data_IF_266512267975
#
_entry.id   IF_266512267975
#
_cell.length_a   1.000
_cell.length_b   1.000
_cell.length_c   1.000
_cell.angle_alpha   90.00
_cell.angle_beta   90.00
_cell.angle_gamma   90.00
#
_symmetry.space_group_name_H-M   'P 1'
#
loop_
_entity.id
_entity.type
_entity.pdbx_description
1 polymer ?
#
# COMPACT_ATOMS: atom_id res chain seq x y z
N UNK A 1 -55.10 -19.28 -27.25
CA UNK A 1 -53.66 -18.93 -27.20
C UNK A 1 -52.96 -17.43 -27.83
N UNK A 2 -52.98 -16.98 -26.35
CA UNK A 2 -52.33 -15.64 -26.75
C UNK A 2 -50.52 -15.58 -26.56
N UNK A 3 -49.55 -14.98 -27.12
CA UNK A 3 -48.54 -15.22 -27.40
C UNK A 3 -47.64 -14.18 -26.34
N UNK A 4 -46.61 -14.97 -25.79
CA UNK A 4 -46.07 -14.27 -24.79
C UNK A 4 -44.56 -13.35 -25.06
N UNK A 5 -44.84 -12.12 -24.57
CA UNK A 5 -43.87 -11.10 -24.63
C UNK A 5 -42.89 -11.11 -24.29
N UNK A 6 -41.75 -11.65 -25.08
CA UNK A 6 -40.06 -11.57 -24.58
C UNK A 6 -40.04 -9.92 -24.05
N UNK A 7 -39.55 -9.65 -22.75
CA UNK A 7 -38.79 -8.31 -22.68
C UNK A 7 -37.62 -8.47 -22.63
N UNK A 8 -37.50 -7.99 -23.60
CA UNK A 8 -35.62 -7.94 -23.85
C UNK A 8 -35.26 -6.83 -22.77
N UNK A 9 -34.47 -7.41 -21.66
CA UNK A 9 -33.63 -6.91 -20.54
C UNK A 9 -32.12 -6.00 -21.20
N UNK A 10 -32.36 -4.79 -21.61
CA UNK A 10 -31.09 -3.95 -22.25
C UNK A 10 -30.13 -3.92 -21.11
N UNK A 11 -28.84 -4.59 -21.45
CA UNK A 11 -28.28 -4.84 -20.57
C UNK A 11 -27.29 -3.09 -20.78
N UNK A 12 -27.17 -2.59 -19.60
CA UNK A 12 -26.52 -0.94 -20.01
C UNK A 12 -25.41 -1.38 -20.13
N UNK A 13 -24.58 -0.57 -20.98
CA UNK A 13 -22.93 -0.69 -20.94
C UNK A 13 -22.40 -0.18 -19.71
N UNK A 14 -21.34 -1.13 -18.78
CA UNK A 14 -20.85 -0.29 -17.70
C UNK A 14 -20.22 0.52 -17.99
N UNK A 15 -20.49 1.45 -16.75
CA UNK A 15 -19.76 2.84 -16.42
C UNK A 15 -18.34 2.45 -16.81
N UNK A 16 -17.96 3.89 -18.18
CA UNK A 16 -16.34 3.79 -18.41
C UNK A 16 -15.49 3.97 -17.49
N UNK A 17 -15.00 2.58 -17.34
CA UNK A 17 -13.25 2.85 -16.12
C UNK A 17 -13.01 3.37 -17.18
N UNK A 18 -12.38 4.83 -16.80
CA UNK A 18 -11.44 5.74 -17.02
C UNK A 18 -9.94 5.84 -16.92
N UNK A 19 -9.00 5.56 -18.03
CA UNK A 19 -7.77 5.81 -17.92
C UNK A 19 -7.04 7.29 -16.69
N UNK A 20 -6.88 7.33 -15.84
CA UNK A 20 -6.61 8.90 -15.86
C UNK A 20 -5.46 9.28 -16.17
N UNK A 21 -6.22 10.63 -17.38
CA UNK A 21 -4.81 11.32 -17.96
C UNK A 21 -5.01 12.44 -16.80
N UNK A 22 -3.81 12.62 -15.91
CA UNK A 22 -3.99 14.13 -15.31
C UNK A 22 -5.36 14.39 -14.58
N UNK A 23 -5.40 14.74 -13.26
CA UNK A 23 -5.98 15.51 -13.01
C UNK A 23 -5.02 16.50 -12.00
N UNK A 24 -5.73 17.60 -12.62
CA UNK A 24 -4.48 18.52 -12.12
C UNK A 24 -4.25 18.98 -10.43
N UNK A 25 -2.81 18.79 -9.81
CA UNK A 25 -2.81 19.35 -8.79
C UNK A 25 -3.69 20.26 -8.07
N UNK A 26 -4.48 19.93 -7.30
CA UNK A 26 -5.88 20.72 -6.50
C UNK A 26 -5.67 20.95 -5.33
N UNK A 27 -4.62 20.02 -4.58
CA UNK A 27 -4.87 19.70 -3.41
C UNK A 27 -3.42 19.96 -2.38
N UNK A 28 -2.98 21.05 -1.45
CA UNK A 28 -1.58 20.33 -0.71
C UNK A 28 -1.43 19.41 -0.17
N UNK A 29 -2.22 18.71 0.24
CA UNK A 29 -2.91 17.42 1.21
C UNK A 29 -2.55 16.33 0.29
N UNK A 30 -1.80 14.95 0.69
CA UNK A 30 -1.17 14.09 0.38
C UNK A 30 0.33 14.26 -0.40
N UNK A 31 0.29 13.30 -1.50
CA UNK A 31 1.39 12.83 -1.90
C UNK A 31 1.49 13.10 -3.25
N UNK A 32 2.66 14.23 -3.63
CA UNK A 32 2.92 14.84 -5.00
C UNK A 32 4.32 14.09 -5.47
N UNK A 33 4.19 13.35 -6.41
CA UNK A 33 5.80 13.23 -7.74
C UNK A 33 5.66 13.76 -8.65
N UNK A 34 6.57 14.32 -9.06
CA UNK A 34 7.11 15.26 -10.19
C UNK A 34 8.38 15.54 -10.87
N UNK A 35 7.91 14.55 -11.94
CA UNK A 35 9.39 14.35 -12.45
C UNK A 35 10.43 13.04 -11.63
N UNK A 36 9.77 12.50 -10.58
CA UNK A 36 11.19 11.56 -9.55
C UNK A 36 11.46 10.43 -10.15
N UNK A 37 12.74 10.23 -10.92
CA UNK A 37 13.68 9.01 -11.12
C UNK A 37 14.44 8.83 -10.07
N UNK A 38 15.44 7.87 -10.31
CA UNK A 38 15.87 6.84 -9.80
C UNK A 38 16.86 6.33 -10.74
N UNK A 39 18.16 6.72 -10.65
CA UNK A 39 19.51 5.82 -10.55
C UNK A 39 20.64 5.43 -9.61
N UNK A 40 20.75 4.56 -9.76
CA UNK A 40 21.85 3.98 -8.64
C UNK A 40 23.24 4.44 -9.51
N UNK A 41 24.30 4.61 -8.76
CA UNK A 41 25.60 4.57 -9.16
C UNK A 41 26.37 3.14 -8.73
N UNK A 42 26.49 2.90 -9.32
CA UNK A 42 27.50 1.32 -8.61
C UNK A 42 29.45 1.61 -9.18
N UNK A 43 30.29 0.27 -9.08
CA UNK A 43 30.97 0.69 -9.30
C UNK A 43 30.96 -0.04 -11.19
N UNK A 44 30.45 -1.01 -11.23
CA UNK A 44 29.84 -1.51 -12.81
C UNK A 44 29.06 -0.35 -13.49
N UNK A 45 28.82 0.82 -13.30
CA UNK A 45 28.02 1.61 -13.96
C UNK A 45 27.40 2.16 -13.57
N UNK A 46 25.93 2.85 -14.19
CA UNK A 46 24.44 3.44 -13.63
C UNK A 46 23.67 2.75 -14.08
N UNK A 47 22.79 2.29 -12.71
CA UNK A 47 21.64 1.42 -12.65
C UNK A 47 20.29 1.83 -12.48
N UNK A 48 19.69 2.24 -14.09
CA UNK A 48 19.14 3.41 -13.64
C UNK A 48 17.30 2.01 -13.40
N UNK A 49 16.63 2.59 -12.14
CA UNK A 49 15.70 1.95 -11.22
C UNK A 49 14.39 2.46 -11.65
N UNK A 50 14.05 3.92 -12.02
CA UNK A 50 12.62 4.55 -11.89
C UNK A 50 12.92 5.25 -12.96
N UNK A 51 12.13 5.55 -14.45
CA UNK A 51 11.92 6.58 -15.36
C UNK A 51 11.22 7.40 -14.29
N UNK A 52 11.16 9.36 -14.94
CA UNK A 52 10.42 10.07 -14.39
C UNK A 52 8.94 9.54 -14.22
N UNK A 53 8.26 9.64 -12.85
CA UNK A 53 7.49 9.74 -12.88
C UNK A 53 6.31 10.72 -11.98
N UNK A 54 5.69 10.85 -12.71
CA UNK A 54 4.29 12.09 -12.41
C UNK A 54 3.43 11.67 -11.90
N UNK A 55 2.54 11.23 -11.00
CA UNK A 55 1.73 11.24 -10.10
C UNK A 55 1.30 12.05 -8.81
N UNK A 56 -0.17 11.68 -8.33
CA UNK A 56 -0.95 11.87 -6.99
C UNK A 56 -1.72 10.94 -6.15
N UNK A 57 -1.38 10.85 -4.97
CA UNK A 57 -2.53 10.49 -4.03
C UNK A 57 -2.99 11.60 -3.35
N UNK A 58 -4.27 11.31 -3.05
CA UNK A 58 -5.52 12.42 -2.40
C UNK A 58 -4.75 12.11 -0.56
N UNK A 59 -4.88 12.80 -0.22
CA UNK A 59 -5.54 12.91 1.63
C UNK A 59 -6.45 11.84 1.46
N UNK A 60 -6.09 10.57 2.88
CA UNK A 60 -7.17 9.61 3.01
C UNK A 60 -7.40 8.64 1.62
N UNK A 61 -6.69 8.71 0.96
CA UNK A 61 -6.64 7.44 -0.36
C UNK A 61 -6.29 6.43 0.13
N UNK A 62 -6.41 5.41 -0.60
CA UNK A 62 -5.88 3.91 -0.24
C UNK A 62 -5.57 3.62 -1.77
N UNK A 63 -4.03 3.98 -2.22
CA UNK A 63 -3.60 3.53 -2.96
C UNK A 63 -2.31 2.76 -3.74
N UNK A 64 -2.78 1.69 -4.39
CA UNK A 64 -1.60 0.19 -4.17
C UNK A 64 -1.21 0.97 -5.61
N UNK A 65 -0.01 0.29 -5.81
CA UNK A 65 1.52 -0.09 -6.77
C UNK A 65 1.60 -1.69 -6.44
N UNK A 66 1.18 -2.21 -8.30
CA UNK A 66 1.67 -3.33 -8.65
C UNK A 66 2.77 -3.36 -9.75
N UNK A 67 3.09 -4.19 -9.82
CA UNK A 67 4.18 -4.30 -10.86
C UNK A 67 5.28 -5.84 -11.25
N UNK A 68 5.84 -6.07 -11.83
CA UNK A 68 7.18 -7.08 -11.85
C UNK A 68 7.92 -7.00 -10.63
N UNK A 69 8.37 -8.16 -10.67
CA UNK A 69 9.52 -8.09 -9.41
C UNK A 69 10.79 -7.09 -9.71
N UNK A 70 11.51 -6.24 -9.17
CA UNK A 70 12.72 -5.96 -9.69
C UNK A 70 11.95 -4.73 -9.85
N UNK A 71 10.89 -3.94 -10.57
CA UNK A 71 10.72 -2.95 -11.43
C UNK A 71 10.79 -1.62 -10.65
N UNK A 72 11.56 -1.21 -9.32
CA UNK A 72 11.59 -0.41 -8.78
C UNK A 72 10.21 -0.04 -7.32
N UNK A 73 9.45 -0.80 -6.73
CA UNK A 73 8.06 -0.58 -5.89
C UNK A 73 8.83 -0.02 -4.80
N UNK A 74 9.86 -0.66 -4.14
CA UNK A 74 10.36 -0.70 -2.99
C UNK A 74 11.10 0.49 -2.97
N UNK A 75 12.07 0.95 -4.37
CA UNK A 75 13.07 2.20 -4.60
C UNK A 75 11.62 3.52 -4.44
N UNK A 76 10.58 3.48 -4.66
CA UNK A 76 9.57 4.07 -5.29
C UNK A 76 8.97 4.33 -3.36
N UNK A 77 8.67 3.24 -2.85
CA UNK A 77 8.31 3.66 -1.01
C UNK A 77 9.33 4.40 -0.71
N UNK A 78 10.67 4.04 -0.74
CA UNK A 78 12.02 4.94 0.18
C UNK A 78 11.93 5.78 -0.46
N UNK A 79 11.88 6.55 -1.86
CA UNK A 79 11.62 7.63 -2.08
C UNK A 79 10.71 8.52 -1.37
N UNK A 80 9.46 8.21 -1.03
CA UNK A 80 8.17 9.15 -0.60
C UNK A 80 8.76 9.11 0.61
N UNK A 81 9.18 8.09 1.60
CA UNK A 81 9.45 8.36 2.96
C UNK A 81 10.65 8.87 3.41
N UNK A 82 11.38 9.51 2.20
CA UNK A 82 12.66 10.28 2.75
C UNK A 82 13.75 9.53 3.56
N UNK A 83 13.79 7.67 2.80
CA UNK A 83 14.89 7.46 3.24
C UNK A 83 15.92 7.05 1.83
N UNK A 84 15.29 7.66 1.21
CA UNK A 84 16.33 7.73 -0.56
C UNK A 84 15.82 9.20 -1.24
N UNK A 85 16.97 9.89 -1.37
CA UNK A 85 16.88 11.23 -2.22
C UNK A 85 16.83 10.87 -3.68
N UNK A 86 15.91 10.78 -4.47
CA UNK A 86 15.57 11.25 -5.85
C UNK A 86 16.90 11.75 -6.75
N UNK A 87 17.15 10.73 -7.57
CA UNK A 87 18.12 11.32 -8.83
C UNK A 87 17.71 12.74 -9.82
N UNK A 88 16.30 12.95 -9.95
CA UNK A 88 15.93 14.01 -10.35
C UNK A 88 14.62 14.10 -9.66
N UNK A 89 13.91 15.20 -10.15
CA UNK A 89 12.73 15.55 -9.77
C UNK A 89 12.24 15.47 -8.19
N UNK A 90 11.05 15.98 -7.94
CA UNK A 90 10.56 16.12 -6.54
C UNK A 90 9.36 15.06 -5.75
N UNK A 91 9.56 14.81 -4.54
CA UNK A 91 8.47 14.06 -3.71
C UNK A 91 7.75 15.29 -2.60
N UNK A 92 6.65 15.48 -2.81
CA UNK A 92 6.26 16.55 -1.77
C UNK A 92 5.19 15.40 -0.83
N UNK A 93 5.19 15.54 0.59
CA UNK A 93 4.55 14.94 1.36
C UNK A 93 3.50 16.07 2.41
N UNK A 94 1.91 16.17 2.25
CA UNK A 94 1.51 17.34 2.84
C UNK A 94 2.43 18.78 2.06
N UNK A 95 2.18 18.79 0.90
CA UNK A 95 2.47 19.92 0.48
C UNK A 95 4.33 20.28 0.56
N UNK A 96 4.62 19.40 2.04
CA UNK A 96 6.69 19.59 2.20
C UNK A 96 7.41 18.98 1.17
N UNK A 97 8.21 19.69 1.15
CA UNK A 97 9.23 19.08 0.07
C UNK A 97 9.96 17.89 0.88
N UNK A 98 9.83 16.50 0.33
CA UNK A 98 11.11 15.22 1.74
C UNK A 98 12.24 15.67 0.90
N UNK A 99 12.83 16.00 1.97
CA UNK A 99 14.38 15.65 1.98
C UNK A 99 15.23 14.16 3.32
N UNK A 100 14.25 14.19 4.00
CA UNK A 100 14.73 13.30 5.44
C UNK A 100 13.50 12.69 5.39
N UNK A 101 13.28 11.89 6.21
CA UNK A 101 12.29 10.95 6.77
C UNK A 101 11.17 11.86 7.31
N UNK A 102 9.61 11.66 6.90
CA UNK A 102 8.89 12.42 7.39
C UNK A 102 8.05 12.11 8.71
N UNK A 103 7.82 12.58 9.83
CA UNK A 103 7.56 12.37 10.97
C UNK A 103 6.07 11.52 11.49
N UNK A 104 5.18 12.27 10.41
CA UNK A 104 3.43 11.60 10.58
C UNK A 104 3.78 10.80 9.16
N UNK A 105 4.44 9.75 9.15
CA UNK A 105 4.92 8.90 7.88
C UNK A 105 5.15 7.52 8.82
N UNK A 106 3.85 6.39 8.75
CA UNK A 106 4.39 5.05 9.32
C UNK A 106 5.01 4.28 8.46
N UNK A 107 6.29 3.41 8.46
CA UNK A 107 6.32 2.47 7.18
C UNK A 107 6.05 0.98 7.87
N UNK A 108 5.95 0.03 6.87
CA UNK A 108 5.91 -1.22 7.19
C UNK A 108 6.64 -1.92 5.86
N UNK A 109 8.00 -2.42 6.41
CA UNK A 109 8.63 -3.41 5.71
C UNK A 109 8.46 -4.43 5.44
N UNK A 110 8.77 -5.33 3.92
CA UNK A 110 8.78 -6.21 3.40
C UNK A 110 9.36 -7.47 4.47
N UNK A 111 10.43 -6.91 5.15
CA UNK A 111 10.73 -8.11 5.98
C UNK A 111 10.14 -7.40 7.29
N UNK A 112 9.91 -7.57 8.68
CA UNK A 112 9.09 -7.18 9.83
C UNK A 112 10.11 -6.43 10.31
N UNK A 113 11.87 -6.15 10.31
CA UNK A 113 12.53 -5.59 11.15
C UNK A 113 12.27 -5.18 12.46
N UNK A 114 12.09 -6.17 13.22
CA UNK A 114 11.98 -6.26 14.45
C UNK A 114 12.99 -6.11 15.34
N UNK A 115 13.77 -5.63 16.38
CA UNK A 115 14.55 -5.54 16.99
C UNK A 115 15.13 -6.86 17.82
N UNK A 116 15.87 -8.05 17.81
CA UNK A 116 15.68 -9.31 18.32
C UNK A 116 15.87 -9.40 19.76
N UNK A 117 16.79 -8.15 20.23
CA UNK A 117 16.95 -8.03 21.83
C UNK A 117 15.78 -7.04 22.64
N UNK A 118 14.54 -6.87 21.81
CA UNK A 118 13.61 -5.92 22.29
C UNK A 118 12.42 -7.03 21.89
N UNK A 119 11.62 -7.44 23.58
CA UNK A 119 9.85 -8.16 23.51
C UNK A 119 9.73 -7.39 22.23
N UNK A 120 8.59 -8.13 21.59
CA UNK A 120 7.06 -7.54 21.07
C UNK A 120 6.04 -6.40 21.52
N UNK A 121 6.24 -5.82 22.71
CA UNK A 121 5.75 -4.87 23.06
C UNK A 121 6.65 -3.63 22.66
N UNK A 122 7.96 -3.86 23.13
CA UNK A 122 8.98 -2.49 23.27
C UNK A 122 9.48 -2.75 21.63
N UNK A 123 9.26 -3.38 20.42
CA UNK A 123 9.32 -3.64 19.51
C UNK A 123 7.86 -2.65 18.78
N UNK A 124 6.99 -2.24 19.83
CA UNK A 124 5.74 -2.08 18.71
C UNK A 124 5.45 -0.57 19.51
N UNK A 125 6.53 0.31 20.65
CA UNK A 125 6.83 1.24 21.05
C UNK A 125 7.92 2.03 20.71
N UNK A 126 8.33 1.11 20.02
CA UNK A 126 9.71 1.95 19.61
C UNK A 126 9.45 3.89 18.85
N UNK A 127 8.31 3.63 17.63
CA UNK A 127 8.54 5.07 17.51
C UNK A 127 8.19 6.06 18.45
N UNK A 128 7.36 5.93 19.54
CA UNK A 128 7.07 6.48 20.74
C UNK A 128 8.26 6.99 21.60
N UNK A 129 9.23 5.80 21.92
CA UNK A 129 10.62 6.00 22.36
C UNK A 129 11.42 6.88 21.47
N UNK A 130 11.64 6.81 20.02
CA UNK A 130 12.43 7.44 19.44
C UNK A 130 12.06 8.87 19.31
N UNK A 131 10.69 8.92 19.22
CA UNK A 131 10.10 10.13 19.60
C UNK A 131 10.07 10.99 20.76
N UNK A 132 10.34 10.47 21.46
CA UNK A 132 10.67 10.84 23.04
C UNK A 132 8.87 11.37 23.54
N UNK A 133 8.06 10.63 22.86
CA UNK A 133 6.83 10.54 23.54
C UNK A 133 5.95 10.23 24.73
N UNK A 134 5.09 10.75 25.52
CA UNK A 134 4.80 9.69 26.79
C UNK A 134 4.26 8.75 26.71
N UNK A 135 4.87 7.66 27.00
CA UNK A 135 4.75 6.06 26.87
C UNK A 135 3.66 5.64 27.43
N UNK A 136 3.33 6.21 28.57
CA UNK A 136 2.16 5.37 29.41
C UNK A 136 0.63 5.81 28.16
N UNK A 137 0.34 7.14 27.34
CA UNK A 137 -0.61 7.68 26.66
C UNK A 137 -0.75 6.61 25.54
N UNK A 138 0.21 5.96 24.69
CA UNK A 138 -0.01 5.12 23.53
C UNK A 138 0.34 3.72 24.34
N UNK A 139 0.63 3.72 25.87
CA UNK A 139 0.94 1.78 26.10
C UNK A 139 -0.52 1.16 25.58
N UNK A 140 -2.09 1.68 26.01
CA UNK A 140 -2.95 1.25 25.70
C UNK A 140 -3.46 1.20 24.24
N UNK A 141 -2.69 2.04 23.51
CA UNK A 141 -2.89 2.02 21.84
C UNK A 141 -2.35 0.87 21.53
N UNK A 142 -0.92 0.61 22.17
CA UNK A 142 -0.27 -0.42 21.71
C UNK A 142 -0.99 -1.69 21.40
N UNK A 143 -1.35 -2.08 22.94
CA UNK A 143 -1.85 -3.23 23.74
C UNK A 143 -3.39 -3.78 22.83
N UNK A 144 -4.11 -2.53 22.01
CA UNK A 144 -5.26 -2.85 21.75
C UNK A 144 -4.85 -2.68 20.14
N UNK A 145 -3.75 -2.66 19.43
CA UNK A 145 -3.20 -2.82 18.21
C UNK A 145 -2.76 -4.06 18.19
N UNK A 146 -2.02 -4.97 19.54
CA UNK A 146 -1.48 -6.17 19.58
C UNK A 146 -2.65 -7.19 19.80
N UNK A 147 -4.01 -6.68 20.19
CA UNK A 147 -5.00 -7.68 20.26
C UNK A 147 -5.55 -7.62 18.64
N UNK A 148 -5.67 -6.62 18.01
CA UNK A 148 -6.78 -6.48 17.19
C UNK A 148 -5.51 -7.82 15.88
N UNK A 149 -4.28 -7.57 15.97
CA UNK A 149 -3.97 -8.39 14.89
C UNK A 149 -3.49 -9.90 15.44
N UNK A 150 -4.15 -10.23 16.33
CA UNK A 150 -4.46 -11.99 17.34
C UNK A 150 -3.14 -11.71 17.65
N UNK A 151 -2.29 -11.16 18.48
CA UNK A 151 -0.91 -10.99 19.44
C UNK A 151 -1.27 -10.52 20.94
N UNK A 152 -2.43 -11.11 21.91
CA UNK A 152 -2.48 -10.47 22.75
C UNK A 152 -1.97 -11.52 23.21
N UNK A 153 -1.05 -11.68 24.57
CA UNK A 153 -0.05 -12.84 25.41
C UNK A 153 0.87 -12.67 25.51
N UNK A 154 1.35 -11.66 23.60
CA UNK A 154 2.84 -12.16 23.05
C UNK A 154 3.52 -10.74 23.46
N UNK A 155 2.76 -9.90 24.28
CA UNK A 155 3.71 -9.04 24.28
C UNK A 155 5.07 -8.84 24.71
N UNK A 156 5.43 -9.70 25.80
CA UNK A 156 6.63 -10.21 26.47
C UNK A 156 7.58 -10.85 25.99
N UNK A 157 6.98 -11.77 24.41
CA UNK A 157 8.06 -12.28 23.65
C UNK A 157 8.74 -11.51 23.01
N UNK A 158 10.14 -12.42 22.71
CA UNK A 158 11.19 -12.11 21.90
C UNK A 158 10.42 -12.23 20.08
N UNK A 159 10.95 -11.74 19.51
CA UNK A 159 10.98 -11.71 17.78
C UNK A 159 11.12 -13.53 17.60
N UNK A 160 12.54 -14.21 17.83
CA UNK A 160 12.88 -15.34 17.40
C UNK A 160 11.62 -16.51 17.95
N UNK A 161 11.03 -15.69 18.85
CA UNK A 161 9.67 -16.87 19.94
C UNK A 161 8.51 -16.70 18.89
N UNK A 162 8.46 -16.01 17.73
CA UNK A 162 7.20 -15.74 16.85
C UNK A 162 7.23 -16.13 15.41
N UNK A 163 6.45 -16.99 14.78
CA UNK A 163 6.43 -16.87 13.73
C UNK A 163 6.71 -15.78 12.62
N UNK A 164 6.97 -15.85 11.58
CA UNK A 164 7.58 -14.49 10.41
C UNK A 164 6.05 -14.18 9.98
N UNK A 165 4.73 -14.43 10.08
CA UNK A 165 3.47 -13.63 9.97
C UNK A 165 3.29 -12.71 11.79
N UNK A 166 3.49 -13.56 12.37
CA UNK A 166 3.45 -13.05 13.60
C UNK A 166 4.29 -11.55 14.14
N UNK A 167 5.43 -11.94 13.40
CA UNK A 167 6.68 -10.64 13.20
C UNK A 167 6.10 -9.53 12.24
N UNK A 168 5.46 -10.14 11.30
CA UNK A 168 4.94 -9.01 10.45
C UNK A 168 3.64 -8.12 11.02
N UNK A 169 2.91 -8.90 11.68
CA UNK A 169 2.12 -8.26 12.36
C UNK A 169 2.27 -7.77 13.61
N UNK A 170 3.18 -7.94 14.05
CA UNK A 170 3.72 -7.02 15.13
C UNK A 170 4.76 -5.57 14.73
N UNK A 171 5.11 -5.70 13.50
CA UNK A 171 5.42 -4.65 12.73
C UNK A 171 4.48 -3.83 12.10
N UNK A 172 3.29 -4.36 11.51
CA UNK A 172 2.19 -3.08 11.34
C UNK A 172 1.77 -2.70 12.65
N UNK A 173 1.69 -3.59 14.18
CA UNK A 173 1.44 -2.64 15.11
C UNK A 173 2.14 -1.41 15.20
N UNK A 174 3.61 -1.27 15.01
CA UNK A 174 4.43 -0.68 15.54
C UNK A 174 4.22 0.58 14.59
N UNK A 175 4.12 0.45 12.82
CA UNK A 175 4.12 1.24 12.24
C UNK A 175 2.32 2.81 12.89
N UNK A 176 1.55 1.50 13.28
CA UNK A 176 0.52 2.20 13.57
C UNK A 176 0.37 3.20 15.08
N UNK A 177 1.35 2.35 15.97
CA UNK A 177 1.06 2.96 17.23
C UNK A 177 1.28 4.32 17.58
N UNK A 178 2.03 5.37 16.51
CA UNK A 178 2.22 7.03 16.98
C UNK A 178 1.48 7.48 16.18
N UNK A 179 0.16 7.01 15.69
CA UNK A 179 -1.31 7.55 14.72
C UNK A 179 -0.24 8.27 13.38
N UNK A 180 0.06 7.49 12.48
CA UNK A 180 0.73 8.68 11.15
C UNK A 180 -0.34 8.84 10.61
N UNK A 181 -0.58 10.10 9.80
CA UNK A 181 -1.04 10.45 8.81
C UNK A 181 -1.08 9.48 7.72
N UNK A 182 0.10 8.87 7.10
CA UNK A 182 0.40 8.38 6.69
C UNK A 182 1.00 6.87 6.27
N UNK A 183 0.71 5.83 5.74
CA UNK A 183 1.23 4.84 5.59
C UNK A 183 1.56 4.14 4.69
N UNK A 184 3.12 4.02 4.75
CA UNK A 184 3.38 3.33 3.71
C UNK A 184 4.02 2.06 3.70
N UNK A 185 3.67 1.03 2.95
CA UNK A 185 3.41 -0.74 3.14
C UNK A 185 4.07 -1.39 2.01
N UNK A 186 5.06 -2.08 2.13
CA UNK A 186 5.64 -2.93 1.23
C UNK A 186 5.25 -4.45 1.23
N UNK A 187 5.00 -4.87 0.54
CA UNK A 187 4.24 -6.04 0.61
C UNK A 187 4.01 -6.55 1.80
N UNK A 188 2.90 -5.98 3.00
CA UNK A 188 2.84 -6.22 3.98
C UNK A 188 2.10 -7.56 4.71
N UNK A 189 2.09 -8.26 3.88
CA UNK A 189 0.84 -9.48 3.76
C UNK A 189 1.68 -10.95 2.79
N UNK A 190 2.86 -10.73 2.74
CA UNK A 190 3.49 -11.57 1.66
C UNK A 190 3.89 -12.60 2.49
N UNK A 191 4.21 -12.43 4.03
CA UNK A 191 4.14 -13.95 4.64
C UNK A 191 3.64 -14.61 5.35
N UNK A 192 2.24 -14.17 5.11
CA UNK A 192 0.68 -14.07 5.81
C UNK A 192 0.24 -16.00 4.94
N UNK A 193 -0.18 -16.57 5.63
CA UNK A 193 -1.17 -17.53 4.75
C UNK A 193 -2.81 -16.84 4.12
N UNK A 194 -3.13 -17.87 3.25
CA UNK A 194 -4.61 -16.94 2.67
C UNK A 194 -5.56 -16.29 3.62
N UNK A 195 -6.07 -17.37 4.69
CA UNK A 195 -7.16 -16.46 5.65
C UNK A 195 -6.50 -15.70 6.50
N UNK A 196 -5.40 -15.88 7.14
CA UNK A 196 -4.75 -14.16 7.55
C UNK A 196 -4.46 -13.34 7.01
N UNK A 197 -4.53 -13.57 5.34
CA UNK A 197 -3.96 -12.61 4.93
C UNK A 197 -5.28 -11.54 4.30
N UNK A 198 -6.50 -12.31 4.58
CA UNK A 198 -7.58 -11.78 3.96
C UNK A 198 -8.19 -10.92 5.45
N UNK A 199 -8.22 -11.36 6.19
CA UNK A 199 -8.41 -11.12 7.98
C UNK A 199 -7.47 -9.66 7.96
N UNK A 200 -6.02 -9.54 7.98
CA UNK A 200 -5.66 -8.54 7.97
C UNK A 200 -6.02 -7.56 6.65
N UNK A 201 -6.64 -7.99 5.23
CA UNK A 201 -6.76 -6.99 4.64
C UNK A 201 -8.11 -6.14 4.93
N UNK A 202 -9.23 -6.92 5.20
CA UNK A 202 -10.47 -6.45 5.68
C UNK A 202 -10.18 -5.66 7.04
N UNK A 203 -9.62 -5.68 8.19
CA UNK A 203 -9.05 -4.61 9.25
C UNK A 203 -8.37 -4.22 8.95
N UNK A 204 -7.50 -3.88 7.53
CA UNK A 204 -6.63 -2.61 7.39
C UNK A 204 -7.40 -1.54 6.56
N UNK A 205 -8.60 -2.04 5.86
CA UNK A 205 -9.37 -1.25 5.01
C UNK A 205 -10.25 -0.79 6.36
N UNK A 206 -10.68 -1.33 7.18
CA UNK A 206 -11.58 -0.60 8.77
C UNK A 206 -10.66 0.26 9.39
N UNK A 207 -9.56 -0.10 9.51
CA UNK A 207 -8.75 0.90 10.13
C UNK A 207 -8.21 2.33 9.17
N UNK A 208 -8.32 2.35 7.94
CA UNK A 208 -8.28 3.77 7.18
C UNK A 208 -9.16 4.37 6.66
N UNK A 209 -10.09 3.54 6.99
CA UNK A 209 -12.10 4.28 7.25
C UNK A 209 -12.14 5.26 8.17
N UNK A 210 -12.23 4.25 9.40
CA UNK A 210 -12.20 5.33 10.60
C UNK A 210 -11.16 6.00 10.47
N UNK A 211 -10.20 5.95 10.73
CA UNK A 211 -8.91 7.26 10.68
C UNK A 211 -8.64 8.10 9.68
N UNK A 212 -9.01 7.85 8.12
CA UNK A 212 -9.03 8.53 7.32
C UNK A 212 -7.77 8.30 6.69
N UNK A 213 -6.43 7.89 6.86
CA UNK A 213 -5.12 7.62 6.75
C UNK A 213 -5.42 7.63 4.69
N UNK A 214 -4.34 8.14 4.86
CA UNK A 214 -3.21 8.01 3.26
C UNK A 214 -2.74 6.68 3.65
N UNK A 215 -2.98 5.98 2.54
CA UNK A 215 -2.33 4.70 2.41
C UNK A 215 -1.54 4.33 1.13
N UNK A 216 -0.38 4.14 1.27
CA UNK A 216 0.20 3.18 -0.09
C UNK A 216 0.78 2.51 0.48
N UNK A 217 0.13 0.88 -0.63
CA UNK A 217 0.57 -0.30 -0.50
C UNK A 217 1.14 -0.66 -1.52
N UNK A 218 2.43 -1.45 -1.24
CA UNK A 218 2.85 -2.28 -2.47
C UNK A 218 2.46 -3.42 -2.86
N UNK A 219 1.88 -4.48 -3.09
CA UNK A 219 1.53 -5.94 -3.66
C UNK A 219 1.88 -6.10 -4.99
N UNK A 220 2.34 -7.68 -4.94
CA UNK A 220 2.90 -8.45 -6.42
C UNK A 220 1.12 -9.20 -6.57
N UNK A 221 0.06 -8.89 -5.52
CA UNK A 221 -1.37 -9.78 -5.83
C UNK A 221 -2.30 -8.71 -6.57
N UNK A 222 -2.75 -9.12 -7.87
CA UNK A 222 -3.87 -8.08 -8.41
C UNK A 222 -5.28 -7.96 -7.47
N UNK A 223 -5.63 -9.43 -6.94
CA UNK A 223 -6.47 -9.56 -6.29
C UNK A 223 -6.95 -8.57 -5.52
N UNK A 224 -5.90 -8.70 -4.47
CA UNK A 224 -5.61 -7.87 -3.51
C UNK A 224 -5.64 -6.14 -3.65
N UNK A 225 -4.71 -6.38 -4.65
CA UNK A 225 -4.90 -4.22 -4.55
C UNK A 225 -6.07 -3.90 -5.54
N UNK A 226 -6.83 -4.76 -5.95
CA UNK A 226 -8.56 -4.39 -6.47
C UNK A 226 -9.35 -4.47 -5.59
N UNK A 227 -9.25 -5.00 -4.28
CA UNK A 227 -9.87 -5.47 -3.18
C UNK A 227 -9.54 -4.07 -1.99
N UNK A 228 -8.74 -3.50 -1.87
CA UNK A 228 -8.00 -1.98 -1.17
C UNK A 228 -8.42 -1.23 -1.75
N UNK A 229 -7.41 -1.41 -2.62
CA UNK A 229 -7.63 0.05 -3.20
C UNK A 229 -8.85 1.25 -3.75
N UNK A 230 -8.53 2.20 -3.61
CA UNK A 230 -9.64 3.72 -4.71
C UNK A 230 -9.01 3.74 -5.86
N UNK A 231 -7.60 3.43 -5.60
CA UNK A 231 -6.48 3.68 -7.54
C UNK A 231 -5.57 2.29 -7.29
N UNK A 232 -5.40 1.72 -8.61
CA UNK A 232 -4.19 1.15 -8.66
C UNK A 232 -3.48 1.51 -9.46
N UNK A 233 -1.70 1.72 -9.30
CA UNK A 233 -1.14 2.57 -10.77
C UNK A 233 0.04 1.11 -10.73
N UNK A 234 -0.17 0.46 -11.93
CA UNK A 234 0.65 -0.13 -12.39
C UNK A 234 2.10 0.18 -12.71
N UNK A 235 2.86 -0.72 -12.84
CA UNK A 235 4.11 -0.26 -13.15
C UNK A 235 4.79 -1.45 -14.36
N UNK A 236 5.78 -0.59 -15.07
CA UNK A 236 6.25 -1.39 -16.17
C UNK A 236 7.27 -1.58 -15.26
N UNK A 237 8.17 -2.91 -16.50
CA UNK A 237 9.23 -3.48 -16.15
C UNK A 237 10.53 -2.40 -15.60
N UNK A 238 11.92 -3.19 -14.88
CA UNK A 238 13.16 -1.95 -14.90
C UNK A 238 13.27 -1.37 -16.38
N UNK A 239 13.68 -0.19 -16.39
CA UNK A 239 13.51 0.59 -15.14
C UNK A 239 12.27 0.83 -15.21
N UNK A 240 11.22 1.03 -13.98
CA UNK A 240 9.71 0.59 -13.78
C UNK A 240 9.67 2.71 -14.14
N UNK A 241 8.87 2.40 -14.96
CA UNK A 241 7.36 3.60 -15.12
C UNK A 241 6.07 3.72 -15.06
N UNK A 242 5.10 4.69 -14.98
CA UNK A 242 3.86 4.48 -14.71
C UNK A 242 3.43 3.65 -15.99
N UNK A 243 2.78 2.68 -16.26
CA UNK A 243 2.34 1.86 -16.96
C UNK A 243 0.67 2.46 -17.06
N UNK A 244 0.19 2.55 -16.01
CA UNK A 244 -1.37 3.14 -16.05
C UNK A 244 -1.94 3.15 -14.63
N UNK A 245 -2.80 3.98 -14.46
CA UNK A 245 -3.50 3.96 -13.19
C UNK A 245 -4.77 3.62 -13.17
N UNK A 246 -5.43 3.02 -12.63
CA UNK A 246 -6.91 2.58 -12.84
C UNK A 246 -7.60 2.88 -11.19
N UNK A 247 -8.96 3.76 -11.96
CA UNK A 247 -9.67 3.65 -10.22
C UNK A 247 -10.42 2.86 -10.14
N UNK A 248 -10.75 2.28 -8.89
CA UNK A 248 -11.36 0.76 -8.37
C UNK A 248 -13.06 2.03 -8.07
N UNK A 249 -14.08 1.47 -8.80
CA UNK A 249 -15.41 1.88 -8.42
C UNK A 249 -16.35 1.00 -7.80
N UNK A 250 -15.57 0.53 -7.11
CA UNK A 250 -16.27 -0.41 -5.87
C UNK A 250 -16.58 0.17 -4.60
N UNK A 251 -18.22 -0.08 -4.06
CA UNK A 251 -18.48 0.63 -3.25
C UNK A 251 -17.43 0.53 -1.73
N UNK A 252 -17.74 1.09 -0.91
CA UNK A 252 -16.89 0.92 0.52
C UNK A 252 -18.11 0.69 1.86
N UNK A 253 -18.34 -0.21 2.75
CA UNK A 253 -16.91 -0.73 3.28
C UNK A 253 -17.47 -1.78 1.98
N UNK A 254 -16.03 -2.76 1.81
CA UNK A 254 -15.92 -4.16 0.85
C UNK A 254 -16.02 -4.88 2.24
N UNK A 255 -16.43 -5.78 1.66
CA UNK A 255 -16.41 -7.27 2.37
C UNK A 255 -16.13 -8.62 1.18
N UNK A 256 -15.73 -9.38 1.18
CA UNK A 256 -15.64 -10.44 0.73
C UNK A 256 -15.86 -10.81 -0.16
N UNK A 257 -17.26 -10.68 -0.56
CA UNK A 257 -18.31 -11.37 -1.95
C UNK A 257 -17.84 -9.93 -2.79
N UNK A 258 -17.28 -8.84 -3.09
CA UNK A 258 -16.84 -8.20 -3.55
C UNK A 258 -16.21 -9.02 -4.45
N UNK A 259 -15.14 -9.73 -4.40
CA UNK A 259 -14.54 -10.63 -5.26
C UNK A 259 -15.20 -11.25 -6.49
N UNK A 260 -16.78 -11.48 -5.75
CA UNK A 260 -17.43 -12.05 -6.75
C UNK A 260 -18.40 -10.29 -8.02
N UNK A 261 -17.85 -9.74 -7.66
CA UNK A 261 -18.48 -8.82 -8.32
C UNK A 261 -18.02 -9.09 -10.18
N UNK A 262 -18.43 -8.73 -11.14
CA UNK A 262 -18.11 -8.63 -12.25
C UNK A 262 -17.35 -7.26 -12.50
N UNK A 263 -17.12 -5.99 -11.88
CA UNK A 263 -16.41 -5.29 -12.08
C UNK A 263 -15.09 -5.48 -11.35
N UNK A 264 -15.03 -6.09 -10.37
CA UNK A 264 -13.58 -6.68 -9.09
C UNK A 264 -13.19 -7.72 -10.54
N UNK A 265 -13.64 -8.58 -11.64
CA UNK A 265 -13.23 -9.73 -12.14
C UNK A 265 -12.51 -8.86 -13.08
N UNK A 266 -13.80 -7.66 -13.84
CA UNK A 266 -13.01 -7.13 -14.50
C UNK A 266 -11.63 -6.29 -14.76
N UNK A 267 -11.53 -5.35 -13.63
CA UNK A 267 -10.35 -5.02 -13.34
C UNK A 267 -8.86 -5.87 -13.28
N UNK A 268 -9.37 -7.05 -12.53
CA UNK A 268 -8.21 -7.99 -12.29
C UNK A 268 -7.52 -8.19 -13.37
N UNK A 269 -8.81 -8.70 -14.37
CA UNK A 269 -8.44 -9.38 -15.64
C UNK A 269 -7.87 -8.20 -16.74
N UNK A 270 -8.23 -7.13 -16.38
CA UNK A 270 -7.39 -5.27 -17.21
C UNK A 270 -5.84 -5.38 -17.15
N UNK A 271 -5.53 -5.44 -15.66
CA UNK A 271 -4.62 -5.06 -15.19
C UNK A 271 -3.62 -5.93 -15.50
N UNK A 272 -3.94 -7.11 -15.43
CA UNK A 272 -3.21 -8.60 -15.71
C UNK A 272 -2.82 -8.55 -16.59
N UNK A 273 -3.51 -7.87 -17.91
CA UNK A 273 -2.90 -8.05 -19.07
C UNK A 273 -1.59 -6.99 -19.35
N UNK A 274 -1.52 -5.76 -18.60
CA UNK A 274 -0.61 -5.46 -18.57
C UNK A 274 0.72 -5.92 -18.05
N UNK A 275 0.97 -7.30 -17.34
CA UNK A 275 1.80 -7.96 -17.50
C UNK A 275 1.69 -9.05 -18.42
N UNK A 276 1.18 -9.68 -19.32
CA UNK A 276 1.44 -10.80 -20.41
C UNK A 276 1.79 -9.93 -21.27
N UNK A 277 1.37 -8.71 -21.99
CA UNK A 277 1.39 -8.03 -23.46
C UNK A 277 3.25 -7.38 -22.83
N UNK A 278 3.73 -7.71 -21.72
CA UNK A 278 5.51 -7.29 -21.54
C UNK A 278 5.98 -8.35 -21.88
N UNK A 279 5.33 -9.69 -21.56
CA UNK A 279 6.68 -10.95 -21.76
C UNK A 279 7.10 -11.08 -20.03
N UNK A 280 6.46 -10.86 -19.41
CA UNK A 280 6.78 -11.32 -17.67
C UNK A 280 6.51 -12.39 -17.41
N UNK A 281 5.89 -13.49 -17.78
CA UNK A 281 5.30 -14.70 -17.56
C UNK A 281 5.53 -15.87 -18.44
N UNK A 282 6.86 -15.76 -18.43
CA UNK A 282 7.42 -17.41 -18.39
C UNK A 282 8.33 -18.04 -17.19
#
# INVERSE_FOLDING_TARGET
MKPATVVSETVQPAAHLRLVSDRAAGDASGITLSGVSKTYRTRDGDVPSLRPLDFHINDGEFFVVVGPSGCGKSTLLKLISGLLPPTSGEVLVEGEKVTKPHGNVGIVFQNALLLPWRNILSNVMLPIDMKRLPRDEYLARAKALLKLVGLEGFEKKLPWQLSGGMQQRASICRALVHDPRIMLMDEPFGALDALTRERMNVELMRIQRETRKTVLLITHSIPEAVFLADRVLVMTERPGAVAAIYDVPLPRPRSLDVMADPVFTELVQRIRKHFFSQGSLD
#
